data_IF_898328851523
#
_entry.id   IF_898328851523
#
_cell.length_a   1.000
_cell.length_b   1.000
_cell.length_c   1.000
_cell.angle_alpha   90.00
_cell.angle_beta   90.00
_cell.angle_gamma   90.00
#
_symmetry.space_group_name_H-M   'P 1'
#
loop_
_entity.id
_entity.type
_entity.pdbx_description
1 polymer ?
#
# COMPACT_ATOMS: atom_id res chain seq x y z
N UNK A 1 2.57 -5.52 -7.37
CA UNK A 1 2.45 -4.33 -8.30
C UNK A 1 2.82 -4.15 -9.44
N UNK A 2 3.62 -4.44 -10.08
CA UNK A 2 4.22 -4.30 -11.79
C UNK A 2 3.37 -4.75 -12.69
N UNK A 3 2.33 -6.13 -11.68
CA UNK A 3 1.53 -6.17 -13.12
C UNK A 3 0.03 -5.19 -13.47
N UNK A 4 0.41 -4.14 -11.95
CA UNK A 4 -0.82 -3.28 -12.17
C UNK A 4 -0.36 -2.00 -13.01
N UNK A 5 0.96 -1.71 -12.88
CA UNK A 5 1.38 -1.19 -13.79
C UNK A 5 1.40 -1.59 -15.30
N UNK A 6 1.43 -2.53 -15.65
CA UNK A 6 1.64 -2.93 -17.15
C UNK A 6 0.57 -2.98 -17.45
N UNK A 7 -0.90 -3.58 -16.83
CA UNK A 7 -2.08 -3.55 -17.19
C UNK A 7 -2.89 -1.75 -16.94
N UNK A 8 -1.70 -0.81 -16.84
CA UNK A 8 -2.78 0.68 -16.83
C UNK A 8 -3.15 0.80 -15.89
N UNK A 9 -3.60 -0.31 -15.12
CA UNK A 9 -3.97 0.29 -13.67
C UNK A 9 -3.41 1.19 -12.71
N UNK A 10 -2.54 1.79 -12.78
CA UNK A 10 -1.48 2.48 -11.38
C UNK A 10 -0.53 3.28 -12.56
N UNK A 11 -0.34 4.44 -12.56
CA UNK A 11 0.92 4.72 -12.89
C UNK A 11 2.27 4.59 -12.48
N UNK A 12 3.28 4.19 -13.17
CA UNK A 12 4.81 3.68 -12.51
C UNK A 12 5.09 4.20 -11.58
N UNK A 13 5.39 5.88 -11.73
CA UNK A 13 6.09 6.52 -10.45
C UNK A 13 5.05 6.31 -9.04
N UNK A 14 3.62 6.38 -9.03
CA UNK A 14 2.86 6.07 -7.91
C UNK A 14 3.20 4.68 -7.72
N UNK A 15 3.05 3.67 -8.65
CA UNK A 15 3.05 2.51 -7.77
C UNK A 15 4.52 2.20 -7.37
N UNK A 16 5.73 2.68 -7.60
CA UNK A 16 6.64 2.84 -6.80
C UNK A 16 6.92 3.31 -5.62
N UNK A 17 6.00 4.09 -5.16
CA UNK A 17 5.92 4.89 -3.93
C UNK A 17 4.97 4.27 -2.89
N UNK A 18 3.68 3.80 -3.49
CA UNK A 18 2.98 2.68 -2.76
C UNK A 18 3.59 1.42 -2.26
N UNK A 19 4.49 0.52 -2.94
CA UNK A 19 5.38 -0.70 -3.10
C UNK A 19 6.22 -0.34 -1.50
N UNK A 20 6.88 1.16 -2.17
CA UNK A 20 8.01 1.46 -0.64
C UNK A 20 7.74 1.01 0.64
N UNK A 21 6.20 1.95 0.48
CA UNK A 21 5.47 2.13 2.12
C UNK A 21 5.05 0.92 2.25
N UNK A 22 4.24 -0.03 1.77
CA UNK A 22 4.17 -1.28 1.70
C UNK A 22 5.06 -2.01 2.51
N UNK A 23 6.43 -1.99 1.71
CA UNK A 23 7.54 -2.83 2.08
C UNK A 23 8.60 -2.27 3.39
N UNK A 24 8.46 -1.05 3.82
CA UNK A 24 8.76 -0.52 4.70
C UNK A 24 7.58 -0.70 5.94
N UNK A 25 6.62 -1.38 5.58
CA UNK A 25 5.71 -1.49 6.98
C UNK A 25 5.81 -3.08 7.26
N UNK A 26 6.03 -3.94 6.28
CA UNK A 26 6.84 -5.03 6.63
C UNK A 26 7.60 -5.18 7.42
N UNK A 27 9.01 -3.96 7.04
CA UNK A 27 10.07 -4.03 7.83
C UNK A 27 10.15 -3.92 8.87
N UNK A 28 9.18 -2.69 8.96
CA UNK A 28 8.80 -2.06 10.58
C UNK A 28 8.18 -3.22 11.44
N UNK A 29 7.54 -4.16 10.82
CA UNK A 29 6.65 -5.18 11.40
C UNK A 29 7.54 -6.38 11.96
N UNK A 30 8.84 -6.57 11.23
CA UNK A 30 9.45 -7.44 11.17
C UNK A 30 10.55 -6.98 12.66
N UNK A 31 10.98 -5.39 12.34
CA UNK A 31 12.08 -5.43 13.51
C UNK A 31 11.40 -4.88 15.13
N UNK A 32 10.20 -4.94 15.07
CA UNK A 32 9.15 -5.12 16.30
C UNK A 32 8.77 -3.70 15.91
N UNK A 33 8.79 -2.62 15.27
CA UNK A 33 8.09 -1.57 15.37
C UNK A 33 6.46 -1.31 15.16
N UNK A 34 5.55 -2.40 15.23
CA UNK A 34 4.20 -2.25 14.92
C UNK A 34 3.78 -0.61 14.77
N UNK A 35 4.30 0.48 15.63
CA UNK A 35 3.24 1.93 15.35
C UNK A 35 3.85 2.83 14.58
N UNK A 36 5.11 2.68 14.06
CA UNK A 36 5.85 2.65 12.54
C UNK A 36 4.98 1.96 11.89
N UNK A 37 5.10 0.82 11.88
CA UNK A 37 4.38 0.01 10.82
C UNK A 37 2.82 0.38 10.19
N UNK A 38 2.09 0.79 11.22
CA UNK A 38 0.52 1.48 11.49
C UNK A 38 0.68 2.51 10.42
N UNK A 39 1.54 3.56 10.80
CA UNK A 39 1.41 4.51 9.91
C UNK A 39 2.18 4.82 8.87
N UNK A 40 3.18 4.00 8.39
CA UNK A 40 3.31 3.73 7.39
C UNK A 40 1.80 3.22 6.28
N UNK A 41 0.88 2.46 6.85
CA UNK A 41 -0.31 1.51 6.25
C UNK A 41 -1.17 2.59 6.14
N UNK A 42 -1.11 3.26 7.06
CA UNK A 42 -2.20 4.90 7.00
C UNK A 42 -1.58 5.41 5.88
N UNK A 43 -0.42 6.17 5.75
CA UNK A 43 0.17 6.79 5.03
C UNK A 43 -0.25 6.35 3.24
N UNK A 44 -0.26 4.77 3.40
CA UNK A 44 -0.44 4.28 2.34
C UNK A 44 -1.86 4.42 1.88
N UNK A 45 -2.87 4.29 2.98
CA UNK A 45 -4.31 3.89 2.51
C UNK A 45 -4.90 5.53 2.23
N UNK A 46 -3.95 6.74 2.57
CA UNK A 46 -4.43 8.16 2.22
C UNK A 46 -4.01 8.20 0.89
N UNK A 47 -2.60 8.15 0.52
CA UNK A 47 -2.02 8.05 -0.91
C UNK A 47 -3.16 7.24 -1.95
N UNK A 48 -3.33 5.78 -1.83
CA UNK A 48 -4.31 5.43 -2.30
C UNK A 48 -5.22 5.58 -2.47
N UNK A 49 -6.12 6.26 -1.80
CA UNK A 49 -7.64 7.06 -1.94
C UNK A 49 -7.62 8.03 -2.98
N UNK A 50 -5.96 9.08 -2.23
CA UNK A 50 -5.97 10.36 -3.62
C UNK A 50 -5.72 9.92 -4.86
N UNK A 51 -4.53 8.85 -5.18
CA UNK A 51 -4.60 8.41 -6.17
C UNK A 51 -5.72 7.37 -7.26
N UNK A 52 -7.01 7.23 -6.42
CA UNK A 52 -8.15 6.53 -6.87
C UNK A 52 -8.88 8.19 -7.01
N UNK A 53 -9.15 9.27 -6.58
CA UNK A 53 -9.87 10.22 -6.73
C UNK A 53 -9.45 10.78 -7.81
N UNK A 54 -7.98 10.65 -8.37
CA UNK A 54 -7.66 11.37 -9.05
C UNK A 54 -7.59 10.31 -10.38
N UNK A 55 -7.90 9.64 -10.24
CA UNK A 55 -8.09 8.49 -11.77
C UNK A 55 -6.73 7.89 -12.58
N UNK A 56 -5.95 7.66 -11.45
CA UNK A 56 -4.34 7.12 -11.65
C UNK A 56 -4.57 5.91 -10.93
N UNK A 57 -5.67 5.30 -10.34
CA UNK A 57 -5.82 4.07 -10.05
C UNK A 57 -6.75 3.42 -10.36
N UNK A 58 -7.15 2.44 -11.14
CA UNK A 58 -8.47 1.35 -11.51
C UNK A 58 -8.82 1.17 -10.55
N UNK A 59 -10.35 0.59 -10.85
CA UNK A 59 -10.70 0.21 -9.53
C UNK A 59 -10.70 -1.01 -9.09
N UNK A 60 -10.01 -2.08 -9.98
CA UNK A 60 -9.89 -3.29 -9.80
C UNK A 60 -8.12 -3.34 -8.97
N UNK A 61 -7.74 -2.57 -9.76
CA UNK A 61 -6.01 -2.01 -9.16
C UNK A 61 -5.72 -1.22 -7.77
N UNK A 62 -7.15 -0.64 -7.08
CA UNK A 62 -7.29 0.19 -6.01
C UNK A 62 -7.75 -1.67 -4.72
N UNK A 63 -8.74 -2.37 -5.32
CA UNK A 63 -9.12 -3.80 -4.57
C UNK A 63 -7.83 -4.55 -4.68
N UNK A 64 -7.05 -4.76 -5.54
CA UNK A 64 -6.10 -5.25 -4.86
C UNK A 64 -4.58 -4.84 -4.03
N UNK A 65 -4.97 -3.40 -3.83
CA UNK A 65 -3.40 -2.73 -3.26
C UNK A 65 -4.19 -2.59 -1.84
N UNK A 66 -5.51 -2.76 -1.42
CA UNK A 66 -6.29 -2.74 -0.35
C UNK A 66 -5.95 -4.01 0.16
N UNK A 67 -6.80 -5.13 -0.61
CA UNK A 67 -6.48 -6.44 -0.38
C UNK A 67 -4.63 -6.75 0.31
N UNK A 68 -3.76 -6.23 -0.39
CA UNK A 68 -1.98 -6.11 -0.01
C UNK A 68 -2.38 -5.76 1.17
N UNK A 69 -2.47 -4.44 1.70
CA UNK A 69 -2.60 -3.71 2.97
C UNK A 69 -3.26 -4.12 3.71
N UNK A 70 -4.29 -5.24 3.91
CA UNK A 70 -5.03 -5.76 4.47
C UNK A 70 -4.42 -6.76 5.44
N UNK A 71 -3.33 -7.75 4.01
CA UNK A 71 -2.48 -9.08 4.34
C UNK A 71 -1.27 -8.53 5.25
N UNK A 72 -0.90 -7.07 5.26
CA UNK A 72 0.34 -6.70 6.41
C UNK A 72 -0.56 -5.75 7.28
N UNK A 73 -1.53 -5.40 7.15
CA UNK A 73 -2.03 -4.98 8.60
C UNK A 73 -2.59 -5.99 9.50
N UNK A 74 -2.54 -7.52 8.87
CA UNK A 74 -2.97 -8.73 9.99
C UNK A 74 -1.55 -9.02 10.29
N UNK A 75 -0.33 -8.64 9.63
CA UNK A 75 0.84 -9.02 11.10
C UNK A 75 1.11 -8.53 11.71
N UNK A 76 0.30 -7.22 11.84
CA UNK A 76 0.82 -6.45 13.27
C UNK A 76 0.15 -7.24 13.91
N UNK A 77 1.49 -6.95 15.64
CA UNK A 77 0.46 -7.64 16.93
C UNK A 77 -0.92 -6.66 17.43
N UNK A 78 -0.78 -7.80 17.92
CA UNK A 78 -2.54 -6.97 18.69
C UNK A 78 -2.21 -5.95 19.69
N UNK A 79 -3.05 -4.87 20.08
CA UNK A 79 -2.85 -4.23 21.02
C UNK A 79 -3.25 -5.12 22.39
#
# INVERSE_FOLDING_TARGET
>A
MDGLVQQRQLRPGDGKELRKRLREAEERIADGEPDKARENLREFAEELTDLRREGKVGANGYDILIAGATQVAQALPGR
#
